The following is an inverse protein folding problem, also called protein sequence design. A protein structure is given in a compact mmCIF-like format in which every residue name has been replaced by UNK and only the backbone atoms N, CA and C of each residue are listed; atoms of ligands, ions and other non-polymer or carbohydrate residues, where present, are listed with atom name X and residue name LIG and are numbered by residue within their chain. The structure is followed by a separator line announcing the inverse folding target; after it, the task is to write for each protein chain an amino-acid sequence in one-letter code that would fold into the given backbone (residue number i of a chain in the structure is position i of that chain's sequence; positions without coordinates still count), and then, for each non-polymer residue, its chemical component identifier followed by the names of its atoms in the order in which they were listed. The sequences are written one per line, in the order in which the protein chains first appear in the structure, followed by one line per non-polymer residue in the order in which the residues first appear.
data_IF_115454676127
#
_entry.id   IF_115454676127
#
_cell.length_a   1.000
_cell.length_b   1.000
_cell.length_c   1.000
_cell.angle_alpha   90.00
_cell.angle_beta   90.00
_cell.angle_gamma   90.00
#
_symmetry.space_group_name_H-M   'P 1'
#
loop_
_entity.id
_entity.type
_entity.pdbx_description
1 polymer ?
#
# COMPACT_ATOMS: atom_id res chain seq x y z
N UNK A 1 17.58 22.90 -11.45
CA UNK A 1 16.93 21.46 -11.55
C UNK A 1 17.58 20.79 -10.83
N UNK A 2 17.45 20.64 -9.26
CA UNK A 2 17.63 20.39 -8.37
C UNK A 2 17.16 20.07 -7.16
N UNK A 3 15.89 19.48 -7.23
CA UNK A 3 14.81 18.99 -6.24
C UNK A 3 13.83 17.69 -6.86
N UNK A 4 13.82 17.51 -8.19
CA UNK A 4 13.08 16.57 -8.91
C UNK A 4 13.59 15.33 -9.07
N UNK A 5 15.13 15.15 -8.01
CA UNK A 5 16.07 13.93 -7.99
C UNK A 5 16.20 13.25 -7.10
N UNK A 6 15.98 13.87 -5.88
CA UNK A 6 16.46 13.94 -4.12
C UNK A 6 15.69 12.72 -4.32
N UNK A 7 14.21 12.39 -4.06
CA UNK A 7 13.58 11.21 -3.66
C UNK A 7 13.90 10.13 -4.79
N UNK A 8 14.71 9.96 -5.65
CA UNK A 8 15.12 8.77 -6.29
C UNK A 8 16.25 8.21 -5.60
N UNK A 9 16.96 9.20 -5.20
CA UNK A 9 18.22 8.77 -3.95
C UNK A 9 17.69 7.89 -3.24
N UNK A 10 16.68 8.59 -2.17
CA UNK A 10 15.99 7.92 -1.00
C UNK A 10 14.98 6.77 -1.02
N UNK A 11 14.30 6.62 -2.19
CA UNK A 11 13.05 5.25 -2.37
C UNK A 11 13.42 4.49 -3.87
N UNK A 12 14.56 5.05 -4.39
CA UNK A 12 14.91 3.96 -5.83
C UNK A 12 16.21 3.74 -5.40
N UNK A 13 16.74 2.56 -5.38
CA UNK A 13 18.21 1.83 -5.44
C UNK A 13 18.00 1.82 -6.85
N UNK A 14 18.81 2.57 -7.15
CA UNK A 14 19.09 2.52 -8.91
C UNK A 14 19.88 1.03 -9.76
N UNK A 15 18.69 0.43 -9.74
CA UNK A 15 18.61 -0.94 -10.49
C UNK A 15 20.18 -0.92 -11.38
N UNK A 16 21.33 -1.49 -11.30
CA UNK A 16 22.35 -1.73 -12.52
C UNK A 16 22.00 -2.22 -13.50
N UNK A 17 22.47 -1.55 -14.58
CA UNK A 17 22.03 -1.91 -15.85
C UNK A 17 22.83 -3.16 -16.17
N UNK A 18 23.19 -4.16 -15.87
CA UNK A 18 23.86 -5.00 -16.40
C UNK A 18 23.60 -6.39 -16.07
N UNK A 19 23.69 -7.03 -17.70
CA UNK A 19 24.02 -8.16 -18.28
C UNK A 19 23.54 -9.36 -18.20
N UNK A 20 23.22 -10.03 -18.99
CA UNK A 20 22.95 -11.58 -19.58
C UNK A 20 21.73 -12.35 -19.13
N UNK A 21 20.93 -13.09 -20.12
CA UNK A 21 19.24 -13.42 -20.18
C UNK A 21 18.63 -14.33 -18.45
N UNK A 22 19.74 -14.78 -17.85
CA UNK A 22 19.72 -15.46 -16.10
C UNK A 22 19.26 -14.52 -15.79
N UNK A 23 20.03 -13.45 -15.01
CA UNK A 23 19.85 -12.63 -14.22
C UNK A 23 18.67 -11.75 -14.89
N UNK A 24 18.04 -11.26 -16.32
CA UNK A 24 16.94 -10.80 -16.39
C UNK A 24 15.75 -11.59 -16.20
N UNK A 25 15.51 -13.11 -16.31
CA UNK A 25 15.17 -14.22 -15.86
C UNK A 25 14.72 -13.93 -14.47
N UNK A 26 15.67 -14.05 -13.84
CA UNK A 26 15.20 -14.02 -12.36
C UNK A 26 14.94 -12.50 -11.63
N UNK A 27 14.97 -11.55 -12.11
CA UNK A 27 14.26 -10.52 -11.66
C UNK A 27 13.02 -10.33 -11.82
N UNK A 28 12.72 -10.62 -13.36
CA UNK A 28 11.29 -11.46 -13.59
C UNK A 28 10.63 -12.22 -12.58
N UNK A 29 10.86 -13.21 -12.31
CA UNK A 29 10.30 -13.96 -11.28
C UNK A 29 10.37 -13.23 -9.96
N UNK A 30 11.04 -12.53 -9.72
CA UNK A 30 11.17 -12.20 -8.07
C UNK A 30 9.59 -10.99 -8.15
N UNK A 31 9.79 -9.86 -9.39
CA UNK A 31 9.06 -9.14 -9.22
C UNK A 31 7.21 -9.66 -9.17
N UNK A 32 7.44 -10.87 -10.12
CA UNK A 32 6.33 -11.62 -10.15
C UNK A 32 5.71 -12.45 -8.77
N UNK A 33 6.99 -12.66 -8.23
CA UNK A 33 6.62 -13.37 -6.48
C UNK A 33 6.38 -11.99 -5.85
N UNK A 34 7.10 -10.57 -5.75
CA UNK A 34 6.34 -10.03 -4.97
C UNK A 34 4.68 -8.90 -5.43
N UNK A 35 4.44 -9.12 -6.60
CA UNK A 35 3.12 -9.10 -7.09
C UNK A 35 2.23 -9.75 -6.29
N UNK A 36 2.54 -11.00 -6.57
CA UNK A 36 1.56 -12.21 -6.04
C UNK A 36 1.30 -11.72 -4.53
N UNK A 37 2.13 -11.74 -3.58
CA UNK A 37 2.74 -11.71 -2.33
C UNK A 37 2.11 -10.55 -1.88
N UNK A 38 1.93 -8.75 -2.41
CA UNK A 38 1.09 -8.09 -2.08
C UNK A 38 -0.14 -8.28 -2.05
N UNK A 39 -0.54 -8.79 -3.14
CA UNK A 39 -1.87 -9.14 -3.64
C UNK A 39 -2.64 -9.64 -2.92
N UNK A 40 -1.75 -11.19 -2.44
CA UNK A 40 -2.04 -12.00 -1.31
C UNK A 40 -2.66 -11.26 -0.35
N UNK A 41 -1.55 -10.28 0.05
CA UNK A 41 -1.22 -9.63 2.05
C UNK A 41 -3.02 -8.51 1.53
N UNK A 42 -2.63 -8.23 0.97
CA UNK A 42 -3.76 -7.05 0.85
C UNK A 42 -5.16 -7.33 1.31
N UNK A 43 -5.54 -9.44 0.12
CA UNK A 43 -7.41 -9.65 0.50
C UNK A 43 -7.23 -10.03 1.77
N UNK A 44 -5.65 -10.77 2.38
CA UNK A 44 -5.73 -11.27 3.89
C UNK A 44 -6.07 -10.33 4.67
N UNK A 45 -5.62 -9.40 4.62
CA UNK A 45 -5.35 -8.18 5.81
C UNK A 45 -6.96 -7.53 5.80
N UNK A 46 -7.50 -7.42 4.56
CA UNK A 46 -9.30 -6.85 3.94
C UNK A 46 -9.78 -7.74 4.68
N UNK A 47 -9.90 -9.24 4.26
CA UNK A 47 -10.78 -10.54 5.15
C UNK A 47 -10.36 -10.06 6.83
N UNK A 48 -9.45 -10.10 7.11
CA UNK A 48 -8.62 -9.59 8.61
C UNK A 48 -9.83 -8.57 9.16
N UNK A 49 -9.81 -7.40 8.44
CA UNK A 49 -10.18 -6.01 9.02
C UNK A 49 -11.72 -6.33 9.29
N UNK A 50 -12.46 -6.96 8.26
CA UNK A 50 -13.91 -7.52 7.84
C UNK A 50 -14.27 -8.14 9.50
N UNK A 51 -13.32 -9.10 9.68
CA UNK A 51 -13.88 -9.86 10.78
C UNK A 51 -13.21 -9.07 12.22
N UNK A 52 -13.16 -8.23 12.06
CA UNK A 52 -12.68 -7.99 13.51
C UNK A 52 -13.99 -6.71 14.16
N UNK A 53 -14.20 -6.17 13.04
CA UNK A 53 -15.88 -5.09 13.12
C UNK A 53 -16.67 -6.00 14.10
N UNK A 54 -17.21 -6.80 14.05
CA UNK A 54 -17.76 -7.81 14.98
C UNK A 54 -16.96 -8.27 16.24
N UNK A 55 -16.00 -7.84 16.95
CA UNK A 55 -15.07 -8.11 17.51
C UNK A 55 -14.76 -7.07 18.90
N UNK A 56 -14.47 -8.05 20.11
CA UNK A 56 -14.62 -7.04 21.44
C UNK A 56 -13.52 -5.61 21.08
N UNK A 57 -13.08 -5.58 20.14
CA UNK A 57 -11.67 -4.56 19.62
C UNK A 57 -11.89 -4.38 18.21
N UNK A 58 -12.96 -3.60 17.88
CA UNK A 58 -13.30 -3.11 16.36
C UNK A 58 -12.46 -2.54 15.75
N UNK A 59 -11.68 -1.44 16.52
CA UNK A 59 -10.76 -0.40 16.41
C UNK A 59 -9.09 -1.03 15.92
N UNK A 60 -9.31 -2.28 16.08
CA UNK A 60 -8.02 -3.06 15.68
C UNK A 60 -8.26 -2.77 13.92
N UNK A 61 -9.36 -3.03 13.10
CA UNK A 61 -9.70 -2.89 11.89
C UNK A 61 -9.49 -2.06 11.30
N UNK A 62 -9.13 -0.83 11.63
CA UNK A 62 -8.30 0.34 10.98
C UNK A 62 -6.79 -0.31 10.73
N UNK A 63 -6.34 -0.64 11.80
CA UNK A 63 -4.90 -0.82 11.22
C UNK A 63 -4.87 -2.18 10.69
N UNK A 64 -5.50 -3.11 10.42
CA UNK A 64 -5.39 -3.80 9.30
C UNK A 64 -6.10 -3.67 8.12
N UNK A 65 -7.23 -2.84 8.07
CA UNK A 65 -7.57 -1.96 6.59
C UNK A 65 -6.72 -1.32 6.09
N UNK A 66 -5.40 -0.70 6.96
CA UNK A 66 -4.84 0.33 6.10
C UNK A 66 -3.89 -0.72 5.79
N UNK A 67 -3.17 -1.78 6.35
CA UNK A 67 -1.98 -2.22 5.78
C UNK A 67 -2.70 -3.27 4.79
N UNK A 68 -4.33 -3.71 4.61
CA UNK A 68 -4.70 -3.85 3.83
C UNK A 68 -4.35 -2.72 1.73
N UNK A 69 -4.75 -1.81 2.35
CA UNK A 69 -4.54 -0.60 1.03
C UNK A 69 -3.02 -0.13 1.41
N UNK A 70 -2.11 -0.50 1.94
CA UNK A 70 -0.91 -0.47 1.44
C UNK A 70 0.10 -1.25 0.68
N UNK A 71 -0.46 -2.74 0.97
CA UNK A 71 0.20 -3.59 0.30
C UNK A 71 -0.45 -3.79 -1.13
N UNK A 72 -2.01 -3.09 -0.94
CA UNK A 72 -2.55 -2.88 -2.60
C UNK A 72 -1.48 -2.07 -3.68
N UNK A 73 -1.36 -0.67 -2.84
CA UNK A 73 -0.92 0.12 -4.29
C UNK A 73 0.82 -0.36 -3.76
N UNK A 74 1.72 -1.28 -3.03
CA UNK A 74 2.92 -1.80 -3.13
C UNK A 74 2.44 -2.67 -4.23
N UNK A 75 1.34 -3.74 -4.37
CA UNK A 75 1.66 -3.86 -5.67
C UNK A 75 1.67 -3.68 -6.53
N UNK A 76 0.72 -2.56 -6.90
CA UNK A 76 0.41 -1.64 -8.20
C UNK A 76 1.65 -0.83 -8.55
N UNK A 77 2.53 -0.11 -7.70
CA UNK A 77 4.11 -0.03 -7.69
C UNK A 77 4.84 -0.95 -8.39
N UNK A 78 4.68 -2.19 -7.11
CA UNK A 78 5.91 -3.50 -7.98
C UNK A 78 5.65 -3.70 -9.61
N UNK A 79 4.03 -3.68 -10.37
CA UNK A 79 4.04 -3.42 -11.13
C UNK A 79 4.52 -2.46 -12.65
N UNK A 80 4.98 -1.34 -11.85
CA UNK A 80 5.95 -0.29 -12.42
C UNK A 80 7.65 -0.61 -12.22
N UNK A 81 7.67 -1.99 -11.70
CA UNK A 81 9.05 -1.95 -10.90
C UNK A 81 9.76 -1.20 -9.91
N UNK A 82 9.28 -0.38 -9.28
CA UNK A 82 9.03 0.52 -8.40
C UNK A 82 9.06 -0.47 -6.91
N UNK A 83 10.06 -0.27 -6.36
CA UNK A 83 10.37 -1.03 -4.96
C UNK A 83 10.19 -0.26 -3.97
N UNK A 84 9.54 -0.76 -2.73
CA UNK A 84 9.35 0.11 -1.93
C UNK A 84 9.23 -0.68 -0.43
N UNK A 85 10.66 0.19 0.00
CA UNK A 85 11.17 0.65 1.54
C UNK A 85 10.59 0.48 2.41
N UNK A 86 9.77 1.17 2.44
CA UNK A 86 9.04 2.68 3.72
C UNK A 86 7.69 3.09 3.23
N UNK A 87 6.77 3.49 4.10
CA UNK A 87 6.00 4.06 4.22
C UNK A 87 5.72 4.93 3.42
N UNK A 88 7.25 6.35 3.03
CA UNK A 88 7.21 7.25 2.75
C UNK A 88 7.94 6.90 1.25
N UNK A 89 7.97 6.00 1.04
CA UNK A 89 8.70 6.24 -0.55
C UNK A 89 6.90 5.24 -0.89
N UNK A 90 6.16 4.51 -0.91
CA UNK A 90 4.39 4.27 -0.66
C UNK A 90 4.21 5.38 -1.18
N UNK A 91 3.89 6.35 -0.50
CA UNK A 91 3.47 7.68 -1.50
C UNK A 91 4.37 8.06 -2.14
N UNK A 92 5.66 8.59 -1.98
CA UNK A 92 6.22 8.79 -3.35
C UNK A 92 5.54 8.31 -4.86
N UNK A 93 6.16 6.78 -4.03
CA UNK A 93 5.30 6.26 -5.60
C UNK A 93 4.22 6.20 -6.08
N UNK A 94 3.23 6.38 -5.08
CA UNK A 94 2.13 6.44 -5.47
C UNK A 94 1.59 8.25 -6.14
N UNK A 95 2.54 8.88 -5.64
CA UNK A 95 1.93 10.33 -6.13
C UNK A 95 3.05 10.17 -7.66
N UNK A 96 4.20 9.76 -7.92
CA UNK A 96 5.14 9.97 -8.92
C UNK A 96 5.32 9.19 -9.55
N UNK A 97 5.08 7.95 -9.63
CA UNK A 97 4.99 6.62 -10.45
C UNK A 97 3.72 6.68 -10.83
N UNK A 98 2.83 6.11 -9.82
CA UNK A 98 1.40 6.11 -10.53
C UNK A 98 0.72 6.91 -10.91
N UNK A 99 1.75 8.69 -10.72
CA UNK A 99 1.03 10.09 -11.08
C UNK A 99 -0.81 10.28 -10.28
N UNK A 100 -0.76 9.79 -8.84
CA UNK A 100 -1.77 9.36 -8.44
C UNK A 100 -1.77 10.15 -6.57
N UNK A 101 -1.66 11.88 -6.63
CA UNK A 101 -1.08 12.56 -5.72
C UNK A 101 -2.80 12.64 -4.64
N UNK A 102 -3.52 12.75 -5.43
CA UNK A 102 -4.92 11.99 -4.62
C UNK A 102 -4.77 11.22 -3.90
N UNK A 103 -4.70 10.10 -4.60
CA UNK A 103 -4.63 8.55 -3.48
C UNK A 103 -3.64 8.42 -2.77
N UNK A 104 -2.30 9.44 -3.01
CA UNK A 104 -1.49 9.57 -2.13
C UNK A 104 -1.62 9.73 -0.73
N UNK A 105 -2.51 11.06 -0.62
CA UNK A 105 -3.03 12.32 0.07
C UNK A 105 -4.25 11.14 1.29
N UNK A 106 -5.09 10.38 0.43
CA UNK A 106 -5.55 9.50 1.16
C UNK A 106 -5.03 8.16 1.68
N UNK A 107 -3.84 7.45 0.98
CA UNK A 107 -3.46 6.99 1.82
C UNK A 107 -2.20 6.85 3.37
N UNK A 108 -2.08 8.62 3.03
CA UNK A 108 -1.34 9.07 3.90
C UNK A 108 -2.08 9.67 5.09
N UNK A 109 -3.63 9.95 5.09
CA UNK A 109 -4.32 10.16 5.96
C UNK A 109 -5.45 8.90 6.83
N UNK A 110 -5.10 7.65 6.10
CA UNK A 110 -5.25 6.39 6.54
C UNK A 110 -3.87 6.36 7.54
N UNK A 111 -3.25 6.08 7.19
CA UNK A 111 -1.63 5.93 8.19
C UNK A 111 -1.57 6.90 8.96
N UNK A 112 -2.44 8.04 9.07
CA UNK A 112 -2.42 8.90 10.25
C UNK A 112 -3.29 8.12 11.54
N UNK A 113 -4.32 7.70 10.54
CA UNK A 113 -5.66 7.42 11.69
C UNK A 113 -5.06 6.26 11.79
N UNK A 114 -4.36 5.08 11.29
CA UNK A 114 -3.86 4.06 11.99
C UNK A 114 -2.85 4.22 13.15
N UNK A 115 -1.62 4.95 13.11
CA UNK A 115 -0.80 5.74 13.82
C UNK A 115 -1.31 6.23 15.39
N UNK A 116 -2.79 6.81 15.16
CA UNK A 116 -3.53 7.43 16.04
C UNK A 116 -4.03 6.15 17.17
N UNK A 117 -4.75 4.89 16.28
CA UNK A 117 -5.07 3.45 17.15
C UNK A 117 -4.11 3.14 17.68
N UNK A 118 -3.01 2.93 17.31
CA UNK A 118 -1.90 2.54 17.83
C UNK A 118 -0.90 3.36 18.93
N UNK A 119 -1.45 4.53 19.05
CA UNK A 119 -0.69 5.24 20.33
C UNK A 119 -2.06 5.62 21.24
N UNK A 120 -3.27 5.18 21.27
CA UNK A 120 -4.16 4.77 22.11
C UNK A 120 -3.65 3.66 23.18
N UNK A 121 -4.10 3.95 24.28
CA UNK A 121 -3.60 2.95 25.46
C UNK A 121 -4.75 2.08 25.74
N UNK A 122 -6.01 2.25 25.18
CA UNK A 122 -6.94 1.28 25.45
C UNK A 122 -7.68 1.80 23.96
N UNK A 123 -7.59 0.75 23.35
CA UNK A 123 -9.26 0.76 22.07
C UNK A 123 -9.96 0.67 22.15
N UNK A 124 -10.71 2.15 21.82
CA UNK A 124 -12.39 2.08 21.74
C UNK A 124 -13.46 0.77 21.41
N UNK A 125 -14.15 0.71 21.88
CA UNK A 125 -15.45 -0.11 21.46
C UNK A 125 -16.36 0.92 20.22
N UNK A 126 -15.83 1.41 19.75
CA UNK A 126 -16.17 2.11 18.95
C UNK A 126 -16.22 1.76 17.16
N UNK A 127 -17.27 0.50 16.96
CA UNK A 127 -17.59 -0.11 15.72
C UNK A 127 -17.69 0.86 14.39
N UNK A 128 -18.49 1.91 14.87
CA UNK A 128 -19.26 2.89 13.92
C UNK A 128 -18.34 3.33 12.82
N UNK A 129 -17.36 3.85 13.38
CA UNK A 129 -15.79 4.61 13.61
C UNK A 129 -15.41 3.61 12.36
N UNK A 130 -14.84 2.42 12.89
CA UNK A 130 -13.96 1.23 11.97
C UNK A 130 -14.89 0.83 10.91
N UNK A 131 -16.13 0.96 10.41
CA UNK A 131 -16.98 0.35 9.79
C UNK A 131 -16.96 1.21 8.85
N UNK A 132 -16.92 2.91 9.07
CA UNK A 132 -17.00 3.97 8.20
C UNK A 132 -15.40 3.96 7.45
N UNK A 133 -14.58 3.51 8.22
CA UNK A 133 -12.95 3.62 7.70
C UNK A 133 -12.90 2.61 6.69
N UNK A 134 -13.33 1.51 6.96
CA UNK A 134 -13.50 0.29 6.44
C UNK A 134 -14.11 0.47 4.95
N UNK A 135 -15.14 0.85 5.28
CA UNK A 135 -16.32 1.15 3.98
C UNK A 135 -16.24 2.02 3.19
N UNK A 136 -15.71 3.30 3.14
CA UNK A 136 -15.89 4.40 2.90
C UNK A 136 -13.94 5.04 2.16
N UNK A 137 -12.76 3.98 3.20
CA UNK A 137 -12.02 4.57 3.26
C UNK A 137 -11.03 3.40 2.04
N UNK A 138 -11.15 2.52 2.87
CA UNK A 138 -9.95 1.30 2.65
C UNK A 138 -10.54 0.64 1.09
N UNK A 139 -11.78 0.25 1.17
CA UNK A 139 -12.46 0.09 -0.25
C UNK A 139 -12.48 0.10 -1.10
N UNK A 140 -12.67 1.75 -1.34
CA UNK A 140 -12.61 2.43 -2.43
C UNK A 140 -11.23 2.62 -2.56
N UNK A 141 -10.29 2.90 -1.73
CA UNK A 141 -8.85 3.42 -2.68
C UNK A 141 -8.37 1.69 -3.02
N UNK A 142 -8.72 0.50 -2.46
CA UNK A 142 -8.35 -0.47 -2.95
C UNK A 142 -8.82 -0.91 -4.30
N UNK A 143 -9.65 -0.59 -4.46
CA UNK A 143 -11.20 -0.50 -6.20
C UNK A 143 -9.71 0.20 -7.45
N UNK A 144 -9.96 1.64 -6.62
CA UNK A 144 -9.05 2.79 -7.28
C UNK A 144 -7.98 2.12 -7.83
N UNK A 145 -7.28 1.10 -6.80
CA UNK A 145 -6.07 1.11 -7.35
C UNK A 145 -5.75 -0.29 -7.88
N UNK A 146 -6.97 -1.15 -7.67
CA UNK A 146 -7.04 -2.18 -8.92
C UNK A 146 -7.12 -1.58 -10.19
N UNK A 147 -8.14 -1.02 -10.36
CA UNK A 147 -8.68 -0.30 -11.81
C UNK A 147 -7.02 0.63 -12.56
N UNK A 148 -5.94 1.02 -11.90
CA UNK A 148 -4.67 1.85 -11.90
C UNK A 148 -4.29 0.33 -12.44
N UNK A 149 -4.10 -1.20 -12.07
CA UNK A 149 -3.72 -2.21 -12.32
C UNK A 149 -3.87 -2.59 -13.31
N UNK A 150 -5.20 -2.67 -13.77
CA UNK A 150 -6.10 -3.07 -15.03
C UNK A 150 -6.00 -2.45 -16.05
N UNK A 151 -5.53 -1.02 -16.05
CA UNK A 151 -4.89 0.06 -16.87
C UNK A 151 -3.14 -0.26 -17.37
N UNK A 152 -2.59 -1.50 -16.98
CA UNK A 152 -1.50 -1.63 -17.24
C UNK A 152 -0.94 -2.85 -17.67
N UNK A 153 -2.19 -3.80 -18.12
CA UNK A 153 -1.77 -5.30 -18.23
C UNK A 153 -2.33 -5.09 -19.77
#
# INVERSE_FOLDING_TARGET
MRKEDEWKEECMEEGTEGRVGAEKLKKRREKERIIQRKSQNSSYWLKAAENLLDSDTPQAAIVLGYFAAENKVEEALAHKNYEVNTHLCTIKGLSRVLESPELATQLDRAYQKRKDINYETQLKEDETEAEEFIEERVKPLIQEINSKIEDTE
#
